data_IF_403959477340
#
_entry.id   IF_403959477340
#
_cell.length_a   1.000
_cell.length_b   1.000
_cell.length_c   1.000
_cell.angle_alpha   90.00
_cell.angle_beta   90.00
_cell.angle_gamma   90.00
#
_symmetry.space_group_name_H-M   'P 1'
#
loop_
_entity.id
_entity.type
_entity.pdbx_description
1 polymer ?
#
# COMPACT_ATOMS: atom_id res chain seq x y z
N UNK A 1 -30.33 -12.23 12.19
CA UNK A 1 -29.58 -12.71 11.78
C UNK A 1 -29.26 -12.44 10.03
N UNK A 2 -29.51 -11.84 9.79
CA UNK A 2 -29.39 -11.60 8.23
C UNK A 2 -28.11 -12.45 7.96
N UNK A 3 -28.33 -13.84 6.82
CA UNK A 3 -27.52 -14.41 6.61
C UNK A 3 -27.04 -13.47 5.13
N UNK A 4 -26.20 -12.74 5.30
CA UNK A 4 -25.38 -12.56 3.62
C UNK A 4 -25.52 -13.55 2.78
N UNK A 5 -26.05 -13.27 1.09
CA UNK A 5 -25.75 -13.90 0.73
C UNK A 5 -24.73 -14.09 0.11
N UNK A 6 -24.24 -15.27 -0.15
CA UNK A 6 -22.47 -15.20 -0.86
C UNK A 6 -22.74 -15.62 -1.77
N UNK A 7 -22.66 -14.08 -3.22
CA UNK A 7 -23.17 -14.16 -4.52
C UNK A 7 -21.94 -15.31 -4.83
N UNK A 8 -22.37 -16.10 -5.64
CA UNK A 8 -21.41 -17.07 -5.93
C UNK A 8 -20.69 -15.73 -7.53
N UNK A 9 -19.38 -15.67 -7.15
CA UNK A 9 -18.74 -14.49 -8.39
C UNK A 9 -18.62 -15.39 -9.56
N UNK A 10 -18.95 -16.58 -9.40
CA UNK A 10 -18.58 -17.60 -11.10
C UNK A 10 -19.70 -17.43 -11.57
N UNK A 11 -20.65 -17.30 -11.47
CA UNK A 11 -21.98 -16.50 -12.36
C UNK A 11 -21.90 -15.49 -12.95
N UNK A 12 -21.09 -14.49 -12.99
CA UNK A 12 -20.91 -13.53 -13.21
C UNK A 12 -20.19 -13.32 -14.54
N UNK A 13 -19.92 -14.35 -15.13
CA UNK A 13 -19.20 -14.24 -16.80
C UNK A 13 -19.50 -13.48 -17.88
N UNK A 14 -20.69 -13.44 -17.55
CA UNK A 14 -21.31 -12.87 -18.87
C UNK A 14 -21.81 -11.05 -19.17
N UNK A 15 -21.71 -10.50 -18.06
CA UNK A 15 -21.11 -8.82 -17.73
C UNK A 15 -20.04 -8.25 -18.18
N UNK A 16 -19.78 -7.73 -19.29
CA UNK A 16 -18.91 -7.46 -20.19
C UNK A 16 -18.85 -5.88 -19.55
N UNK A 17 -18.33 -6.05 -18.31
CA UNK A 17 -18.00 -4.71 -17.42
C UNK A 17 -16.54 -4.17 -17.70
N UNK A 18 -16.62 -3.10 -18.43
CA UNK A 18 -15.17 -2.49 -18.69
C UNK A 18 -15.00 -2.19 -16.59
N UNK A 19 -14.54 -2.86 -16.14
CA UNK A 19 -14.44 -2.28 -14.89
C UNK A 19 -13.12 -1.30 -15.05
N UNK A 20 -13.53 0.26 -14.52
CA UNK A 20 -11.84 1.17 -14.70
C UNK A 20 -10.60 0.15 -13.99
N UNK A 21 -9.57 0.24 -14.31
CA UNK A 21 -8.16 0.03 -13.40
C UNK A 21 -8.37 0.90 -11.92
N UNK A 22 -8.53 0.02 -11.02
CA UNK A 22 -8.71 0.72 -9.86
C UNK A 22 -6.63 1.40 -9.49
N UNK A 23 -6.10 0.24 -10.22
CA UNK A 23 -4.57 -0.37 -9.73
C UNK A 23 -3.94 0.43 -10.63
N UNK A 24 -2.52 0.24 -10.61
CA UNK A 24 -1.62 0.32 -11.46
C UNK A 24 -0.78 -1.01 -11.77
N UNK A 25 -0.09 -1.66 -12.72
CA UNK A 25 0.60 -2.60 -13.28
C UNK A 25 1.58 -2.72 -12.42
N UNK A 26 2.15 -1.68 -11.42
CA UNK A 26 3.62 -1.60 -11.00
C UNK A 26 3.17 -1.08 -9.29
N UNK A 27 3.57 -1.55 -8.55
CA UNK A 27 4.23 -0.82 -7.48
C UNK A 27 4.90 0.36 -6.88
N UNK A 28 4.43 1.65 -7.19
CA UNK A 28 5.68 3.06 -6.58
C UNK A 28 5.84 3.01 -5.42
N UNK A 29 7.09 3.33 -5.47
CA UNK A 29 7.80 4.07 -4.12
C UNK A 29 8.03 5.62 -4.49
N UNK A 30 7.59 6.31 -3.69
CA UNK A 30 7.66 7.73 -3.69
C UNK A 30 8.75 8.30 -2.66
N UNK A 31 9.82 9.41 -3.14
CA UNK A 31 10.81 10.12 -2.38
C UNK A 31 11.06 11.77 -2.47
N UNK A 32 11.12 12.36 -1.60
CA UNK A 32 11.43 13.29 -1.66
C UNK A 32 13.02 14.27 -2.53
N UNK A 33 13.46 13.16 -1.90
CA UNK A 33 15.12 13.96 -2.66
C UNK A 33 15.31 12.85 -4.24
N UNK A 34 16.40 13.22 -4.99
CA UNK A 34 16.41 12.16 -6.09
C UNK A 34 17.86 11.44 -5.49
N UNK A 35 18.63 12.25 -4.16
CA UNK A 35 19.69 11.16 -3.86
C UNK A 35 19.15 9.63 -3.43
N UNK A 36 17.80 9.67 -2.64
CA UNK A 36 17.11 8.50 -2.30
C UNK A 36 16.99 7.09 -3.18
N UNK A 37 16.99 8.17 -4.25
CA UNK A 37 16.46 6.97 -5.42
C UNK A 37 17.86 6.38 -6.17
N UNK A 38 19.04 7.45 -6.12
CA UNK A 38 20.35 7.04 -6.51
C UNK A 38 20.83 5.92 -6.03
N UNK A 39 20.43 6.05 -4.39
CA UNK A 39 20.92 5.48 -3.01
C UNK A 39 20.23 3.81 -3.76
N UNK A 40 19.20 3.82 -3.59
CA UNK A 40 18.15 2.44 -3.20
C UNK A 40 19.13 2.04 -4.96
N UNK A 41 19.52 2.47 -5.81
CA UNK A 41 19.56 2.00 -7.15
C UNK A 41 21.48 1.32 -6.95
N UNK A 42 22.19 2.11 -6.40
CA UNK A 42 23.42 1.73 -6.04
C UNK A 42 23.49 0.90 -5.44
N UNK A 43 22.86 1.00 -4.13
CA UNK A 43 22.82 -0.41 -3.23
C UNK A 43 21.92 -1.38 -3.45
N UNK A 44 21.31 -1.52 -4.15
CA UNK A 44 20.10 -2.39 -4.84
C UNK A 44 19.56 -2.99 -3.86
N UNK A 45 19.10 -2.27 -2.93
CA UNK A 45 18.35 -2.61 -1.67
C UNK A 45 17.01 -1.65 -1.44
N UNK A 46 16.34 -1.90 -0.70
CA UNK A 46 15.31 -0.57 -0.16
C UNK A 46 15.33 -1.26 1.47
N UNK A 47 15.63 -0.31 1.78
CA UNK A 47 15.66 -0.31 3.50
C UNK A 47 14.66 0.29 4.31
N UNK A 48 13.81 -0.52 4.75
CA UNK A 48 12.86 -0.13 5.86
C UNK A 48 12.87 0.40 6.74
N UNK A 49 12.15 1.84 6.84
CA UNK A 49 12.39 2.86 8.25
C UNK A 49 11.07 2.75 9.31
N UNK A 50 11.67 2.66 10.37
CA UNK A 50 10.84 2.67 11.59
C UNK A 50 9.86 3.71 11.57
N UNK A 51 8.46 3.26 11.35
CA UNK A 51 7.02 4.31 10.95
C UNK A 51 6.86 4.09 12.87
N UNK A 52 6.33 5.17 13.18
CA UNK A 52 5.81 5.16 14.80
C UNK A 52 4.25 5.37 14.45
N UNK A 53 3.48 4.55 14.91
CA UNK A 53 1.90 3.88 14.64
C UNK A 53 1.16 4.50 16.15
N UNK A 54 0.00 5.14 16.35
CA UNK A 54 -0.40 5.19 17.42
C UNK A 54 -1.26 3.62 17.44
N UNK A 55 -1.51 3.50 18.90
CA UNK A 55 -2.02 2.02 19.06
C UNK A 55 -3.05 2.00 20.05
N UNK A 56 -3.13 3.36 20.73
CA UNK A 56 -4.59 3.77 21.80
C UNK A 56 -5.16 3.00 21.77
N UNK A 57 -5.74 2.77 20.43
CA UNK A 57 -7.05 2.46 19.96
C UNK A 57 -7.49 0.87 20.33
N UNK A 58 -6.12 0.20 20.56
CA UNK A 58 -6.09 -1.47 20.94
C UNK A 58 -6.48 -1.35 22.47
N UNK A 59 -6.69 -0.57 23.34
CA UNK A 59 -6.69 -0.55 24.82
C UNK A 59 -6.02 -1.19 25.76
N UNK A 60 -4.83 -1.30 24.87
CA UNK A 60 -3.75 -1.68 25.55
C UNK A 60 -2.96 -0.94 27.00
N UNK A 61 -3.39 -1.07 27.97
CA UNK A 61 -3.17 0.14 29.24
C UNK A 61 -1.80 0.60 29.12
N UNK A 62 -1.21 0.07 28.94
CA UNK A 62 0.75 0.39 28.81
C UNK A 62 1.19 0.90 27.51
N UNK A 63 0.83 0.51 26.09
CA UNK A 63 1.32 0.52 25.04
C UNK A 63 0.42 1.78 24.04
N UNK A 64 1.28 2.77 24.16
CA UNK A 64 0.50 3.92 23.65
C UNK A 64 0.88 3.83 21.53
N UNK A 65 2.10 3.94 21.33
CA UNK A 65 2.52 3.47 20.31
C UNK A 65 3.76 2.10 20.18
N UNK A 66 3.56 2.41 18.86
CA UNK A 66 4.42 0.81 18.43
C UNK A 66 5.07 1.27 16.95
N UNK A 67 6.76 0.86 16.95
CA UNK A 67 7.64 1.21 15.91
C UNK A 67 7.47 0.20 14.61
N UNK A 68 7.58 0.23 13.80
CA UNK A 68 7.20 -1.01 12.83
C UNK A 68 8.02 -0.14 12.00
N UNK A 69 9.36 -1.00 11.33
CA UNK A 69 10.07 -0.97 10.05
C UNK A 69 9.23 -1.73 9.06
N UNK A 70 9.17 -0.42 8.24
CA UNK A 70 8.02 -0.96 7.20
C UNK A 70 8.32 -0.24 6.07
N UNK A 71 8.71 -0.16 4.91
CA UNK A 71 8.81 0.50 3.37
C UNK A 71 7.02 0.32 2.49
N UNK A 72 7.03 1.61 2.58
CA UNK A 72 5.49 1.72 1.59
C UNK A 72 5.68 1.88 0.23
N UNK A 73 4.48 0.97 -0.38
CA UNK A 73 4.67 1.11 -2.00
C UNK A 73 3.05 1.77 -2.10
N UNK A 74 2.93 2.48 -2.93
CA UNK A 74 1.44 2.43 -4.13
C UNK A 74 0.74 2.30 -5.25
N UNK A 75 -0.20 1.28 -5.34
CA UNK A 75 -0.63 0.48 -6.22
C UNK A 75 -1.90 1.39 -6.10
N UNK A 76 -1.48 2.70 -7.22
CA UNK A 76 -2.36 3.78 -8.33
C UNK A 76 -2.35 4.32 -9.32
N UNK A 77 -3.25 3.85 -10.22
CA UNK A 77 -2.56 4.50 -11.25
C UNK A 77 -2.31 5.69 -11.65
N UNK A 78 -0.77 5.88 -12.77
CA UNK A 78 -0.10 7.16 -12.72
C UNK A 78 -1.02 8.44 -12.86
N UNK A 79 -2.33 8.57 -13.76
CA UNK A 79 -3.16 9.50 -13.78
C UNK A 79 -3.80 10.15 -12.35
N UNK A 80 -3.76 9.24 -11.11
CA UNK A 80 -3.88 10.15 -10.20
C UNK A 80 -3.18 9.96 -8.88
N UNK A 81 -1.95 10.03 -9.20
CA UNK A 81 -0.75 10.24 -8.22
C UNK A 81 -0.72 11.25 -7.94
N UNK A 82 -1.09 12.27 -8.33
CA UNK A 82 -0.96 13.85 -7.95
C UNK A 82 -0.72 14.02 -6.76
N UNK A 83 -1.79 13.59 -6.03
CA UNK A 83 -2.28 14.36 -4.19
C UNK A 83 -1.04 13.22 -3.79
N UNK A 84 -0.53 12.17 -4.12
CA UNK A 84 0.16 11.21 -3.54
C UNK A 84 1.76 11.68 -3.73
N UNK A 85 1.71 12.29 -4.88
CA UNK A 85 3.10 12.78 -4.87
C UNK A 85 3.18 14.20 -4.15
N UNK A 86 2.32 15.03 -4.35
CA UNK A 86 2.58 16.36 -3.07
C UNK A 86 2.84 15.64 -1.86
N UNK A 87 2.28 14.32 -1.08
CA UNK A 87 2.84 14.27 -0.06
C UNK A 87 3.80 13.57 -0.18
N UNK A 88 3.93 12.47 -0.45
CA UNK A 88 5.64 11.90 -0.63
C UNK A 88 6.28 11.91 -0.87
N UNK A 89 6.66 12.79 -2.42
CA UNK A 89 7.47 12.97 -3.37
C UNK A 89 7.77 13.17 -4.87
N UNK A 90 8.62 13.99 -5.34
CA UNK A 90 8.05 14.05 -6.70
C UNK A 90 9.32 12.74 -7.69
N UNK A 91 10.33 11.92 -6.65
CA UNK A 91 10.82 11.07 -7.34
C UNK A 91 10.01 10.39 -6.69
N UNK A 92 9.93 9.04 -8.05
CA UNK A 92 9.90 7.68 -7.62
C UNK A 92 10.42 6.73 -8.54
N UNK A 93 10.31 5.06 -8.35
CA UNK A 93 10.43 3.81 -8.31
C UNK A 93 9.61 3.21 -8.75
N UNK A 94 9.39 2.36 -9.51
CA UNK A 94 8.44 1.87 -9.99
C UNK A 94 8.93 -0.04 -10.21
N UNK A 95 8.26 -0.65 -9.38
CA UNK A 95 8.49 -2.59 -9.25
C UNK A 95 7.36 -3.13 -9.97
N UNK A 96 7.82 -4.28 -10.34
CA UNK A 96 6.37 -5.00 -10.95
C UNK A 96 5.94 -5.83 -9.80
N UNK A 97 4.95 -5.96 -9.72
CA UNK A 97 3.75 -6.52 -9.49
C UNK A 97 3.96 -8.19 -8.62
N UNK A 98 4.81 -8.60 -9.55
CA UNK A 98 5.43 -10.02 -9.77
C UNK A 98 6.61 -9.88 -8.54
N UNK A 99 7.57 -8.70 -8.64
CA UNK A 99 8.35 -8.79 -7.70
C UNK A 99 7.90 -8.55 -5.99
N UNK A 100 7.13 -7.47 -6.37
CA UNK A 100 6.06 -7.57 -4.90
C UNK A 100 5.52 -8.74 -4.13
N UNK A 101 4.98 -9.61 -4.85
CA UNK A 101 4.31 -11.13 -4.64
C UNK A 101 5.61 -11.58 -3.89
N UNK A 102 6.29 -11.84 -5.11
CA UNK A 102 7.53 -12.43 -4.53
C UNK A 102 8.57 -12.25 -3.02
N UNK A 103 8.63 -10.94 -2.85
CA UNK A 103 8.90 -9.92 -1.35
C UNK A 103 8.37 -10.02 -0.68
N UNK A 104 7.00 -10.30 -0.55
CA UNK A 104 5.80 -11.04 0.34
C UNK A 104 5.47 -9.48 0.67
N UNK A 105 5.11 -8.73 -0.47
CA UNK A 105 4.46 -7.24 0.24
C UNK A 105 3.18 -7.42 0.24
N UNK A 106 2.41 -7.18 1.00
CA UNK A 106 1.08 -6.82 1.83
C UNK A 106 0.15 -5.97 1.56
N UNK A 107 -1.17 -6.14 1.02
CA UNK A 107 -1.78 -4.19 1.60
C UNK A 107 -2.16 -4.43 2.92
N UNK A 108 -2.10 -3.18 2.98
CA UNK A 108 -2.18 -2.24 3.93
C UNK A 108 -3.74 -2.48 3.97
N UNK A 109 -4.09 -2.80 5.11
CA UNK A 109 -5.30 -2.25 5.81
C UNK A 109 -5.37 -1.40 7.06
N UNK A 110 -6.33 -0.03 6.37
CA UNK A 110 -6.47 0.78 7.82
C UNK A 110 -7.59 0.27 8.84
N UNK A 111 -7.62 0.57 10.38
CA UNK A 111 -8.05 0.80 11.28
C UNK A 111 -8.31 1.40 12.36
N UNK A 112 -9.46 1.60 12.89
CA UNK A 112 -9.65 2.33 14.06
C UNK A 112 -10.63 1.80 14.86
N UNK A 113 -10.41 2.73 16.23
CA UNK A 113 -11.13 2.30 17.10
C UNK A 113 -12.57 2.02 16.55
N UNK A 114 -13.44 2.10 16.10
CA UNK A 114 -14.46 2.11 15.17
C UNK A 114 -14.40 0.65 14.52
N UNK A 115 -13.76 0.15 14.00
CA UNK A 115 -13.83 -0.98 13.17
C UNK A 115 -13.79 -2.38 13.72
N UNK A 116 -13.83 -2.19 15.27
CA UNK A 116 -14.00 -3.78 15.91
C UNK A 116 -15.16 -3.19 16.74
#
# INVERSE_FOLDING_TARGET
MNRLDVVNVENVKDINFDRPYQSANCLFHFVKKLEFIKKILQEKCLKPWYVKEDVKYLGLEELKDIYIPMKCFCDINLHKLEKHIEFYGNYGIAFSKNWGVNQKIQPLIYVNEKSF
#
